data_IF_131010609250
#
_entry.id   IF_131010609250
#
_cell.length_a   1.000
_cell.length_b   1.000
_cell.length_c   1.000
_cell.angle_alpha   90.00
_cell.angle_beta   90.00
_cell.angle_gamma   90.00
#
_symmetry.space_group_name_H-M   'P 1'
#
loop_
_entity.id
_entity.type
_entity.pdbx_description
1 polymer ?
#
# COMPACT_ATOMS: atom_id res chain seq x y z
N UNK A 1 9.97 20.72 12.08
CA UNK A 1 9.64 20.56 11.02
C UNK A 1 9.08 19.68 10.51
N UNK A 2 8.53 18.28 11.48
CA UNK A 2 7.96 17.63 10.90
C UNK A 2 5.96 17.77 10.95
N UNK A 3 5.57 18.43 11.88
CA UNK A 3 4.65 18.69 12.11
C UNK A 3 3.57 18.96 11.53
N UNK A 4 4.33 20.41 10.77
CA UNK A 4 4.01 21.29 9.55
C UNK A 4 3.75 20.55 8.42
N UNK A 5 4.56 19.48 7.99
CA UNK A 5 4.22 18.87 6.98
C UNK A 5 3.46 18.34 6.98
N UNK A 6 2.81 17.04 8.07
CA UNK A 6 2.18 16.19 8.02
C UNK A 6 0.65 17.43 8.12
N UNK A 7 0.31 18.37 8.70
CA UNK A 7 -0.61 18.73 8.85
C UNK A 7 -1.28 19.41 7.48
N UNK A 8 0.03 20.15 6.44
CA UNK A 8 -0.69 20.68 5.15
C UNK A 8 -0.41 18.91 4.47
N UNK A 9 0.02 17.94 4.47
CA UNK A 9 0.10 16.99 3.77
C UNK A 9 -1.95 16.19 4.08
N UNK A 10 -2.23 16.15 5.30
CA UNK A 10 -3.60 16.12 5.74
C UNK A 10 -4.18 16.68 5.19
N UNK A 11 -4.05 17.78 5.53
CA UNK A 11 -4.99 19.14 4.69
C UNK A 11 -5.21 18.82 3.34
N UNK A 12 -4.70 18.72 2.43
CA UNK A 12 -4.11 18.71 1.12
C UNK A 12 -5.43 17.18 0.72
N UNK A 13 -4.83 16.37 1.69
CA UNK A 13 -5.89 15.07 1.42
C UNK A 13 -7.12 15.07 1.69
N UNK A 14 -7.65 15.53 3.00
CA UNK A 14 -8.89 16.09 3.34
C UNK A 14 -9.54 17.08 2.36
N UNK A 15 -9.33 17.93 1.68
CA UNK A 15 -9.92 18.74 0.98
C UNK A 15 -9.98 17.68 -0.16
N UNK A 16 -9.04 17.04 -0.54
CA UNK A 16 -9.39 15.52 -2.18
C UNK A 16 -10.47 14.86 -1.68
N UNK A 17 -10.70 13.93 -0.39
CA UNK A 17 -11.36 13.41 0.08
C UNK A 17 -13.18 13.84 0.19
N UNK A 18 -13.08 15.29 0.47
CA UNK A 18 -14.16 16.54 0.80
C UNK A 18 -15.01 16.40 -0.39
N UNK A 19 -15.01 15.28 -1.66
CA UNK A 19 -15.79 15.41 -2.70
C UNK A 19 -16.58 14.40 -2.55
N UNK A 20 -18.03 14.24 -3.44
CA UNK A 20 -19.06 13.60 -3.00
C UNK A 20 -18.31 12.00 -3.43
N UNK A 21 -19.27 10.93 -3.08
CA UNK A 21 -18.92 10.15 -3.92
C UNK A 21 -17.30 9.44 -3.37
N UNK A 22 -16.60 8.51 -4.46
CA UNK A 22 -15.31 7.70 -3.77
C UNK A 22 -14.18 8.12 -4.80
N UNK A 23 -13.17 9.16 -4.40
CA UNK A 23 -11.75 9.60 -5.55
C UNK A 23 -11.50 8.46 -6.56
N UNK A 24 -10.89 7.16 -5.72
CA UNK A 24 -10.56 5.99 -6.48
C UNK A 24 -11.44 4.74 -6.50
N UNK A 25 -12.35 5.30 -6.56
CA UNK A 25 -14.10 4.36 -6.78
C UNK A 25 -14.01 3.47 -5.10
N UNK A 26 -14.95 2.70 -5.43
CA UNK A 26 -14.91 1.38 -4.11
C UNK A 26 -14.68 0.21 -4.42
N UNK A 27 -14.24 -0.05 -5.84
CA UNK A 27 -13.96 -1.64 -5.78
C UNK A 27 -12.04 -1.53 -5.73
N UNK A 28 -11.96 -2.63 -5.61
CA UNK A 28 -10.13 -2.91 -5.08
C UNK A 28 -9.10 -2.74 -6.42
N UNK A 29 -8.25 -2.35 -6.04
CA UNK A 29 -6.92 -2.36 -7.15
C UNK A 29 -6.92 -3.78 -7.72
N UNK A 30 -6.94 -3.59 -8.98
CA UNK A 30 -6.77 -5.19 -9.69
C UNK A 30 -5.61 -5.75 -9.46
N UNK A 31 -4.38 -5.15 -9.20
CA UNK A 31 -3.29 -5.62 -8.95
C UNK A 31 -3.38 -6.51 -7.38
N UNK A 32 -3.64 -6.08 -6.15
CA UNK A 32 -4.32 -6.45 -4.88
C UNK A 32 -5.24 -7.49 -5.07
N UNK A 33 -5.97 -7.03 -6.22
CA UNK A 33 -7.26 -8.56 -6.14
C UNK A 33 -6.64 -9.84 -7.24
N UNK A 34 -5.75 -9.59 -7.97
CA UNK A 34 -4.51 -10.87 -8.11
C UNK A 34 -4.06 -11.46 -7.11
N UNK A 35 -3.28 -10.79 -6.60
CA UNK A 35 -2.52 -11.26 -5.49
C UNK A 35 -2.52 -11.40 -3.86
N UNK A 36 -4.68 -11.43 -3.94
CA UNK A 36 -4.59 -11.80 -2.38
C UNK A 36 -5.19 -13.54 -2.05
N UNK A 37 -4.81 -14.16 -2.96
CA UNK A 37 -5.01 -15.42 -2.84
C UNK A 37 -3.53 -16.24 -1.95
N UNK A 38 -2.80 -15.46 -2.05
CA UNK A 38 -1.75 -15.67 -0.96
C UNK A 38 -2.11 -15.20 0.68
N UNK A 39 -3.09 -14.36 0.87
CA UNK A 39 -3.91 -14.56 2.02
C UNK A 39 -4.52 -15.35 2.53
N UNK A 40 -5.17 -16.60 4.12
CA UNK A 40 -6.19 -17.28 4.26
C UNK A 40 -7.30 -15.94 5.35
N UNK A 41 -8.33 -16.81 4.98
CA UNK A 41 -9.53 -16.14 6.08
C UNK A 41 -8.41 -16.28 7.30
N UNK A 42 -8.56 -15.12 8.34
CA UNK A 42 -8.65 -15.30 9.34
C UNK A 42 -7.17 -14.44 9.84
N UNK A 43 -6.17 -14.80 8.35
CA UNK A 43 -5.01 -13.45 8.78
C UNK A 43 -5.04 -12.06 8.41
N UNK A 44 -4.26 -11.51 9.56
CA UNK A 44 -3.80 -10.55 9.51
C UNK A 44 -3.08 -9.27 8.99
N UNK A 45 -4.03 -8.76 8.15
CA UNK A 45 -3.57 -7.85 6.72
C UNK A 45 -3.27 -6.18 7.36
N UNK A 46 -2.52 -5.44 6.75
CA UNK A 46 -2.26 -4.41 6.64
C UNK A 46 -2.73 -3.36 5.58
N UNK A 47 -3.40 -2.38 5.13
CA UNK A 47 -3.32 -1.52 4.36
C UNK A 47 -2.90 -0.15 4.57
N UNK A 48 -1.70 -0.32 4.00
CA UNK A 48 -1.04 1.28 4.45
C UNK A 48 -1.57 2.60 3.45
N UNK A 49 -1.69 3.25 4.09
CA UNK A 49 -2.32 4.42 3.56
C UNK A 49 -3.36 4.04 2.62
N UNK A 50 -4.43 3.75 3.15
CA UNK A 50 -5.52 3.09 2.88
C UNK A 50 -7.02 4.43 1.97
N UNK A 51 -6.37 5.65 2.39
CA UNK A 51 -7.42 6.43 1.69
C UNK A 51 -8.98 6.33 2.20
N UNK A 52 -9.95 5.94 1.17
CA UNK A 52 -11.07 6.14 1.56
C UNK A 52 -11.75 4.61 1.18
N UNK A 53 -10.77 3.25 1.83
CA UNK A 53 -11.24 2.01 2.45
C UNK A 53 -11.74 1.23 1.37
N UNK A 54 -11.01 1.17 0.34
CA UNK A 54 -11.68 0.28 -0.61
C UNK A 54 -11.01 -0.85 -0.96
N UNK A 55 -9.91 -0.73 -0.55
CA UNK A 55 -9.07 -2.16 -0.46
C UNK A 55 -9.04 -2.92 1.19
N UNK A 56 -9.30 -2.03 1.75
CA UNK A 56 -9.38 -2.71 3.34
C UNK A 56 -10.49 -3.40 3.41
N UNK A 57 -12.06 -2.92 2.55
CA UNK A 57 -12.91 -3.31 3.15
C UNK A 57 -13.28 -4.31 2.18
N UNK A 58 -12.66 -4.68 0.85
CA UNK A 58 -12.72 -5.55 -0.11
C UNK A 58 -11.89 -6.95 0.63
N UNK A 59 -10.90 -6.74 1.00
CA UNK A 59 -10.16 -7.75 1.96
C UNK A 59 -11.01 -8.27 2.96
N UNK A 60 -11.59 -7.08 3.60
CA UNK A 60 -12.35 -7.93 5.17
C UNK A 60 -13.54 -9.07 4.24
N UNK A 61 -13.76 -8.43 3.04
CA UNK A 61 -15.27 -9.20 2.66
C UNK A 61 -14.87 -10.26 2.22
N UNK A 62 -13.31 -10.66 2.21
CA UNK A 62 -12.24 -11.96 1.66
C UNK A 62 -12.41 -12.61 3.16
N UNK A 63 -12.96 -12.48 4.06
CA UNK A 63 -12.55 -13.20 5.24
C UNK A 63 -11.54 -12.60 6.30
N UNK A 64 -10.94 -11.82 5.47
CA UNK A 64 -9.47 -11.35 6.22
C UNK A 64 -9.35 -10.38 7.50
N UNK A 65 -9.11 -10.77 8.61
CA UNK A 65 -8.48 -9.34 9.80
C UNK A 65 -7.92 -8.30 9.28
N UNK A 66 -8.60 -6.86 8.87
CA UNK A 66 -8.11 -5.90 8.33
C UNK A 66 -7.92 -4.89 9.35
N UNK A 67 -6.52 -4.25 9.29
CA UNK A 67 -6.27 -2.83 9.64
C UNK A 67 -6.08 -2.23 8.90
N UNK A 68 -6.20 -1.00 8.74
CA UNK A 68 -6.07 0.21 8.08
C UNK A 68 -6.14 1.43 8.50
N UNK A 69 -4.81 2.53 7.83
CA UNK A 69 -4.89 3.85 8.13
C UNK A 69 -4.57 4.55 7.15
N UNK A 70 -5.13 6.36 6.71
CA UNK A 70 -4.58 6.84 5.93
C UNK A 70 -4.69 8.27 7.48
N UNK A 71 -3.55 9.05 6.64
CA UNK A 71 -3.34 10.91 7.69
C UNK A 71 -4.25 11.25 7.37
N UNK A 72 -5.56 11.28 6.07
CA UNK A 72 -6.97 11.83 6.09
C UNK A 72 -7.80 11.51 7.04
N UNK A 73 -8.21 12.41 7.70
CA UNK A 73 -9.65 11.94 8.66
C UNK A 73 -11.02 11.37 7.95
N UNK A 74 -10.83 12.49 6.96
CA UNK A 74 -11.85 12.76 6.08
C UNK A 74 -12.06 11.41 5.06
N UNK A 75 -11.08 10.70 4.76
CA UNK A 75 -10.80 9.36 3.96
C UNK A 75 -11.09 8.39 4.89
N UNK A 76 -10.41 8.11 6.59
CA UNK A 76 -10.63 7.02 7.15
C UNK A 76 -12.40 7.24 7.27
N UNK A 77 -13.09 8.50 7.75
CA UNK A 77 -14.57 8.43 7.96
C UNK A 77 -14.93 7.86 6.59
N UNK A 78 -14.72 8.10 5.30
CA UNK A 78 -15.46 7.63 4.03
C UNK A 78 -15.15 5.78 4.21
N UNK A 79 -14.23 5.56 4.74
CA UNK A 79 -13.79 4.19 4.44
C UNK A 79 -14.67 2.94 5.84
N UNK A 80 -15.17 4.27 6.93
CA UNK A 80 -15.57 3.28 8.34
C UNK A 80 -16.92 3.43 7.47
N UNK A 81 -17.79 4.58 6.38
CA UNK A 81 -18.62 4.16 6.21
C UNK A 81 -19.03 3.48 4.67
N UNK A 82 -17.64 3.30 4.02
CA UNK A 82 -17.91 2.42 3.15
C UNK A 82 -18.26 0.68 3.69
N UNK A 83 -16.97 0.65 5.16
CA UNK A 83 -16.76 -0.47 5.93
C UNK A 83 -18.53 -1.41 6.14
N UNK A 84 -19.03 -0.23 6.83
CA UNK A 84 -20.57 -0.60 7.23
C UNK A 84 -21.39 -0.66 6.55
N UNK A 85 -21.08 -0.14 4.96
CA UNK A 85 -22.50 -0.39 3.95
C UNK A 85 -21.80 -2.07 3.67
N UNK A 86 -20.66 -2.34 3.21
CA UNK A 86 -20.46 -3.78 3.21
C UNK A 86 -20.60 -4.77 3.94
N UNK A 87 -21.05 -4.22 5.34
CA UNK A 87 -21.38 -4.88 6.80
C UNK A 87 -20.22 -5.79 6.73
N UNK A 88 -18.61 -5.18 7.02
CA UNK A 88 -17.55 -6.02 7.19
C UNK A 88 -16.97 -4.93 8.51
N UNK A 89 -16.16 -5.48 9.30
CA UNK A 89 -15.15 -4.65 10.13
C UNK A 89 -13.74 -4.65 9.95
N UNK A 90 -12.97 -3.50 9.73
CA UNK A 90 -11.98 -3.02 9.61
C UNK A 90 -11.43 -2.26 10.70
N UNK A 91 -10.28 -2.39 11.41
CA UNK A 91 -9.26 -1.40 12.49
C UNK A 91 -8.95 -0.69 11.61
N UNK A 92 -9.40 0.71 11.66
CA UNK A 92 -9.69 2.24 10.79
C UNK A 92 -8.07 3.01 11.95
N UNK A 93 -7.54 3.43 11.57
CA UNK A 93 -6.69 4.86 12.28
C UNK A 93 -6.43 6.18 11.69
N UNK A 94 -6.59 6.93 12.33
CA UNK A 94 -5.96 8.11 11.13
C UNK A 94 -4.26 8.67 12.02
N UNK A 95 -3.47 8.31 10.90
CA UNK A 95 -2.25 8.36 11.27
C UNK A 95 -1.05 8.44 10.28
N UNK A 96 -0.33 9.08 10.35
CA UNK A 96 0.80 8.85 9.07
C UNK A 96 1.93 8.10 9.32
N UNK A 97 2.86 7.96 8.17
CA UNK A 97 3.52 6.58 8.02
C UNK A 97 5.18 6.64 8.87
N UNK A 98 5.36 8.12 9.20
CA UNK A 98 6.71 8.02 10.27
C UNK A 98 6.02 8.30 11.79
N UNK A 99 4.76 8.35 11.79
CA UNK A 99 4.13 9.20 12.93
C UNK A 99 4.16 7.44 13.94
N UNK A 100 3.19 6.96 13.39
CA UNK A 100 2.22 5.46 13.56
C UNK A 100 3.78 4.52 13.96
N UNK A 101 3.05 4.05 15.15
CA UNK A 101 3.95 3.05 16.01
C UNK A 101 4.00 1.75 14.88
N UNK A 102 4.78 1.14 14.46
CA UNK A 102 5.03 0.09 13.92
C UNK A 102 5.66 -1.04 14.75
N UNK A 103 4.92 -1.94 14.97
CA UNK A 103 4.93 -3.07 15.91
C UNK A 103 5.46 -4.40 15.26
N UNK A 104 6.58 -4.89 15.38
CA UNK A 104 7.11 -5.61 14.52
C UNK A 104 6.06 -7.14 15.03
N UNK A 105 6.59 -7.72 13.51
CA UNK A 105 6.21 -9.40 13.24
C UNK A 105 4.53 -10.04 13.60
N UNK A 106 3.51 -8.75 13.54
CA UNK A 106 2.37 -8.45 13.60
C UNK A 106 1.19 -8.96 12.18
N UNK A 107 1.78 -8.19 11.28
CA UNK A 107 0.70 -8.73 9.84
C UNK A 107 1.33 -10.07 8.97
N UNK A 108 0.10 -10.78 9.03
CA UNK A 108 1.04 -11.97 7.55
C UNK A 108 0.27 -11.22 6.58
N UNK A 109 0.41 -10.21 6.28
CA UNK A 109 -0.02 -9.48 5.20
C UNK A 109 -0.14 -8.02 5.13
N UNK A 110 0.63 -7.42 4.30
CA UNK A 110 0.49 -5.96 3.72
C UNK A 110 0.15 -5.27 2.21
N UNK A 111 -1.12 -4.71 2.23
CA UNK A 111 -1.03 -3.75 1.02
C UNK A 111 -0.55 -2.41 1.08
N UNK A 112 0.16 -2.00 -0.04
CA UNK A 112 0.78 -0.85 -0.04
C UNK A 112 0.32 -0.38 -1.56
N UNK A 113 -0.55 0.08 -1.81
CA UNK A 113 -1.18 0.27 -3.21
C UNK A 113 -0.74 2.25 -3.20
N UNK A 114 0.00 2.46 -4.05
CA UNK A 114 0.03 3.99 -5.00
C UNK A 114 0.69 4.67 -3.15
N UNK A 115 1.45 4.09 -2.75
CA UNK A 115 2.41 4.84 -1.25
C UNK A 115 3.31 5.39 -1.96
N UNK A 116 3.32 6.52 -3.38
CA UNK A 116 4.29 6.93 -3.93
C UNK A 116 4.30 8.75 -3.53
N UNK A 117 3.50 9.00 -2.42
CA UNK A 117 3.45 10.91 -1.87
C UNK A 117 4.67 10.49 -0.84
N UNK A 118 5.25 9.73 -0.80
CA UNK A 118 6.85 9.41 0.10
C UNK A 118 7.79 9.72 -0.76
N UNK A 119 8.51 10.99 -0.43
CA UNK A 119 9.55 11.61 -1.00
C UNK A 119 10.71 10.17 -0.51
N UNK A 120 12.05 9.99 -1.56
CA UNK A 120 12.82 9.17 -1.01
C UNK A 120 13.50 8.81 -0.04
N UNK A 121 13.58 9.77 1.07
CA UNK A 121 13.78 9.64 2.93
C UNK A 121 12.70 8.51 3.64
N UNK A 122 11.72 9.37 3.43
CA UNK A 122 10.76 8.80 4.03
C UNK A 122 10.50 7.54 3.48
N UNK A 123 10.15 6.96 1.98
CA UNK A 123 10.32 5.89 0.81
C UNK A 123 11.03 4.85 1.94
N UNK A 124 12.65 4.87 2.42
CA UNK A 124 13.05 4.08 2.92
C UNK A 124 12.78 3.98 4.07
N UNK A 125 12.17 4.43 5.26
CA UNK A 125 11.66 4.25 6.37
C UNK A 125 10.26 4.12 6.21
N UNK A 126 9.37 4.13 5.31
CA UNK A 126 7.96 3.03 5.34
C UNK A 126 8.71 1.58 4.67
N UNK A 127 9.73 1.60 3.80
CA UNK A 127 9.49 0.05 3.76
C UNK A 127 10.36 -0.78 4.54
N UNK A 128 11.39 -0.30 5.26
CA UNK A 128 11.89 -0.47 6.48
C UNK A 128 10.67 -1.12 7.38
N UNK A 129 9.86 -0.43 8.18
CA UNK A 129 8.96 -0.55 8.99
C UNK A 129 7.45 -1.36 8.05
N UNK A 130 7.68 -1.63 6.89
CA UNK A 130 7.03 -2.75 6.47
C UNK A 130 7.33 -3.83 6.69
N UNK A 131 8.27 -3.52 6.20
CA UNK A 131 9.33 -5.54 6.53
C UNK A 131 9.23 -5.51 7.73
N UNK A 132 9.34 -4.98 8.62
CA UNK A 132 9.93 -5.36 10.06
C UNK A 132 8.06 -5.35 10.59
N UNK A 133 7.02 -5.36 10.14
CA UNK A 133 5.82 -5.43 10.57
C UNK A 133 5.49 -6.48 10.58
N UNK A 134 6.12 -7.16 9.16
CA UNK A 134 5.68 -8.56 8.69
C UNK A 134 6.21 -9.29 9.38
N UNK A 135 5.42 -10.56 9.71
CA UNK A 135 5.88 -12.05 10.28
C UNK A 135 6.36 -12.46 9.37
N UNK A 136 7.28 -13.29 9.93
CA UNK A 136 8.27 -14.44 8.97
C UNK A 136 7.17 -15.18 7.94
N UNK A 137 7.49 -15.22 7.00
CA UNK A 137 6.36 -16.04 5.83
C UNK A 137 5.31 -15.01 5.23
N UNK A 138 4.98 -14.00 5.93
CA UNK A 138 4.46 -12.62 5.37
C UNK A 138 4.46 -12.28 4.03
N UNK A 139 3.49 -11.87 3.09
CA UNK A 139 3.60 -11.25 2.17
C UNK A 139 3.67 -9.53 2.24
N UNK A 140 3.83 -9.13 1.26
CA UNK A 140 3.59 -8.14 0.99
C UNK A 140 3.56 -7.71 -0.82
N UNK A 141 2.05 -6.96 -0.72
CA UNK A 141 1.53 -6.33 -2.05
C UNK A 141 1.53 -5.10 -2.53
N UNK A 142 2.53 -4.94 -3.37
CA UNK A 142 2.72 -3.32 -3.80
C UNK A 142 2.51 -3.23 -5.04
N UNK A 143 1.43 -1.60 -5.56
CA UNK A 143 1.93 -1.49 -6.44
C UNK A 143 2.04 0.15 -6.91
N UNK A 144 2.70 0.33 -7.84
CA UNK A 144 3.36 2.04 -8.33
C UNK A 144 3.13 2.11 -9.52
N UNK A 145 3.25 3.44 -9.61
CA UNK A 145 3.68 4.07 -10.92
C UNK A 145 4.89 3.93 -11.49
N UNK A 146 5.74 3.98 -12.80
CA UNK A 146 7.08 3.69 -13.41
C UNK A 146 7.22 4.94 -13.98
N UNK A 147 8.60 5.14 -14.04
CA UNK A 147 8.79 6.42 -14.67
C UNK A 147 8.05 6.75 -15.77
N UNK A 148 7.85 5.81 -16.92
CA UNK A 148 6.88 6.31 -17.94
C UNK A 148 5.78 6.65 -17.73
N UNK A 149 5.18 6.88 -16.94
CA UNK A 149 3.63 7.26 -16.44
C UNK A 149 3.70 8.80 -16.45
N UNK A 150 5.26 9.64 -16.77
CA UNK A 150 4.90 10.90 -16.76
C UNK A 150 4.77 11.35 -18.31
N UNK A 151 4.86 10.36 -19.10
CA UNK A 151 4.83 10.24 -20.19
C UNK A 151 2.77 10.46 -20.88
N UNK A 152 2.40 10.16 -19.74
CA UNK A 152 0.90 10.00 -20.36
C UNK A 152 -0.20 10.70 -19.22
N UNK A 153 0.56 10.70 -18.17
CA UNK A 153 -0.15 12.58 -17.00
C UNK A 153 -1.27 11.98 -16.78
N UNK A 154 -2.10 10.98 -16.43
CA UNK A 154 -3.09 10.28 -16.70
C UNK A 154 -3.54 10.11 -15.05
N UNK A 155 -2.24 10.25 -13.68
CA UNK A 155 -2.41 10.56 -12.82
C UNK A 155 -1.00 9.88 -12.19
N UNK A 156 -0.84 9.65 -10.91
CA UNK A 156 0.62 9.63 -10.23
C UNK A 156 1.23 11.24 -10.21
N UNK A 157 2.17 10.44 -8.98
CA UNK A 157 3.27 11.81 -8.30
C UNK A 157 4.09 12.76 -9.75
N UNK A 158 4.36 13.96 -10.23
CA UNK A 158 4.51 14.38 -11.44
C UNK A 158 6.38 14.41 -11.17
N UNK A 159 6.80 13.99 -9.72
CA UNK A 159 8.52 14.05 -9.58
C UNK A 159 9.06 12.73 -9.79
N UNK A 160 10.27 12.35 -10.36
CA UNK A 160 10.72 11.12 -10.82
C UNK A 160 11.41 10.37 -9.86
N UNK A 161 11.74 11.37 -8.83
CA UNK A 161 12.55 10.33 -8.03
C UNK A 161 11.22 9.74 -6.72
N UNK A 162 9.75 9.99 -6.74
CA UNK A 162 8.53 9.20 -6.36
C UNK A 162 8.57 8.04 -7.11
N UNK A 163 8.82 8.13 -8.34
CA UNK A 163 8.06 6.95 -9.13
C UNK A 163 9.37 5.36 -8.93
N UNK A 164 8.95 4.30 -9.47
CA UNK A 164 9.62 3.04 -8.89
C UNK A 164 10.15 2.54 -10.04
N UNK A 165 11.09 1.90 -9.92
CA UNK A 165 11.68 0.86 -10.76
C UNK A 165 11.96 -0.06 -10.52
N UNK A 166 12.59 -1.43 -11.27
CA UNK A 166 12.65 -2.67 -10.95
C UNK A 166 13.66 -2.72 -9.72
N UNK A 167 14.76 -2.32 -10.30
CA UNK A 167 16.07 -2.53 -9.68
C UNK A 167 15.36 -1.27 -8.06
N UNK A 168 15.03 -0.06 -8.17
CA UNK A 168 14.84 0.14 -6.96
C UNK A 168 14.43 -0.34 -6.08
N UNK A 169 13.13 -1.20 -6.12
CA UNK A 169 12.44 -2.23 -5.31
C UNK A 169 13.34 -3.42 -5.19
N UNK A 170 14.31 -3.72 -6.14
CA UNK A 170 14.90 -5.37 -5.55
C UNK A 170 15.68 -4.86 -4.41
N UNK A 171 16.25 -3.66 -4.48
CA UNK A 171 17.43 -3.06 -3.56
C UNK A 171 17.05 -2.34 -2.21
N UNK A 172 15.61 -2.40 -2.19
CA UNK A 172 14.51 -1.78 -1.04
C UNK A 172 14.12 -2.97 -0.39
N UNK A 173 13.83 -3.96 -0.54
CA UNK A 173 13.04 -5.32 -0.49
C UNK A 173 14.22 -6.47 -0.44
N UNK A 174 15.87 -5.69 -0.34
CA UNK A 174 16.55 -7.24 -0.88
C UNK A 174 16.86 -8.63 0.31
N UNK A 175 16.22 -8.17 1.45
CA UNK A 175 15.83 -8.97 2.76
C UNK A 175 14.66 -9.76 2.39
N UNK A 176 13.99 -9.47 1.22
CA UNK A 176 12.55 -10.11 1.05
C UNK A 176 12.85 -11.29 -0.18
N UNK A 177 12.05 -12.63 -0.32
CA UNK A 177 12.12 -13.00 -1.07
C UNK A 177 11.07 -12.78 -2.13
N UNK A 178 11.16 -11.79 -3.79
CA UNK A 178 10.78 -11.42 -4.42
C UNK A 178 10.02 -12.45 -5.17
N UNK A 179 8.67 -12.72 -5.33
CA UNK A 179 7.63 -13.66 -6.17
C UNK A 179 7.12 -13.04 -7.47
N UNK A 180 7.20 -11.69 -7.47
CA UNK A 180 6.49 -11.34 -8.78
C UNK A 180 6.97 -10.22 -9.11
N UNK A 181 7.47 -9.12 -9.43
CA UNK A 181 7.57 -7.92 -10.12
C UNK A 181 7.89 -7.88 -11.37
N UNK A 182 6.90 -6.81 -11.66
CA UNK A 182 6.08 -6.22 -13.15
C UNK A 182 5.61 -5.05 -13.62
N UNK A 183 6.43 -4.78 -14.60
CA UNK A 183 5.98 -3.57 -15.18
C UNK A 183 5.16 -3.68 -16.04
N UNK A 184 4.29 -3.46 -16.17
CA UNK A 184 2.98 -3.12 -17.40
C UNK A 184 2.38 -1.45 -17.66
N UNK A 185 1.57 -1.85 -18.67
CA UNK A 185 1.18 -0.57 -19.25
C UNK A 185 -0.78 -1.63 -19.11
N UNK A 186 -1.64 -0.37 -18.77
CA UNK A 186 -2.86 -0.95 -19.08
C UNK A 186 -3.95 0.47 -19.00
N UNK A 187 -5.00 0.74 -18.98
CA UNK A 187 -5.72 1.27 -19.27
C UNK A 187 -6.83 1.41 -18.00
N UNK A 188 -6.03 1.74 -16.75
CA UNK A 188 -6.95 2.27 -15.58
C UNK A 188 -8.34 2.70 -15.58
N UNK A 189 -9.35 2.13 -14.75
CA UNK A 189 -10.35 2.75 -14.70
C UNK A 189 -10.86 2.51 -13.46
N UNK A 190 -10.17 2.73 -12.30
CA UNK A 190 -9.95 2.81 -10.69
C UNK A 190 -10.38 4.45 -10.29
N UNK A 191 -11.91 4.77 -10.70
CA UNK A 191 -12.24 5.81 -9.75
C UNK A 191 -12.14 6.93 -10.95
N UNK A 192 -12.09 8.14 -10.70
CA UNK A 192 -11.75 9.72 -11.00
C UNK A 192 -10.47 9.71 -11.15
N UNK A 193 -9.25 9.62 -9.95
CA UNK A 193 -8.36 9.79 -10.45
C UNK A 193 -6.92 8.72 -10.99
N UNK A 194 -7.64 7.39 -11.20
CA UNK A 194 -6.81 6.21 -11.94
C UNK A 194 -7.75 5.94 -12.66
N UNK A 195 -7.60 6.88 -14.06
CA UNK A 195 -8.19 6.86 -15.48
C UNK A 195 -7.54 7.36 -16.64
N UNK A 196 -7.41 6.33 -17.38
CA UNK A 196 -6.48 6.08 -18.72
C UNK A 196 -5.32 5.69 -18.63
N UNK A 197 -4.52 5.93 -19.49
CA UNK A 197 -3.51 4.57 -20.20
C UNK A 197 -2.76 5.28 -19.26
N UNK A 198 -2.03 3.94 -18.24
CA UNK A 198 -1.07 4.08 -17.09
C UNK A 198 -0.53 3.11 -17.49
N UNK A 199 1.35 3.48 -16.66
CA UNK A 199 2.72 2.67 -16.30
C UNK A 199 2.99 2.33 -15.40
N UNK A 200 3.02 0.73 -14.77
CA UNK A 200 2.64 0.28 -13.54
C UNK A 200 3.56 -0.74 -13.59
N UNK A 201 3.78 -0.48 -11.77
CA UNK A 201 4.81 -2.01 -11.04
C UNK A 201 4.15 -2.17 -10.23
N UNK A 202 3.88 -3.70 -10.30
CA UNK A 202 3.47 -4.43 -9.22
C UNK A 202 4.53 -5.53 -8.68
N UNK A 203 4.28 -5.49 -7.50
CA UNK A 203 5.49 -6.38 -7.03
C UNK A 203 5.13 -7.18 -5.47
N UNK A 204 4.86 -8.50 -5.54
CA UNK A 204 4.78 -9.42 -4.48
C UNK A 204 6.16 -9.98 -3.90
N UNK A 205 6.64 -9.83 -2.65
CA UNK A 205 7.28 -10.28 -1.57
C UNK A 205 6.70 -11.08 -0.68
N UNK A 206 7.89 -11.80 -0.15
CA UNK A 206 8.03 -12.50 1.00
C UNK A 206 8.38 -12.72 2.09
N UNK A 207 8.30 -12.42 3.37
CA UNK A 207 9.40 -12.24 3.84
C UNK A 207 9.63 -13.79 4.60
N UNK A 208 11.11 -13.98 4.58
CA UNK A 208 11.95 -15.24 4.94
C UNK A 208 11.48 -15.68 6.08
N UNK A 209 11.25 -17.31 6.24
CA UNK A 209 10.85 -17.83 7.40
C UNK A 209 12.52 -17.56 8.08
N UNK A 210 11.91 -18.33 9.66
CA UNK A 210 13.32 -17.93 10.48
C UNK A 210 14.11 -18.49 10.18
N UNK A 211 14.50 -19.69 9.54
CA UNK A 211 15.06 -21.16 9.44
C UNK A 211 16.06 -20.75 8.62
N UNK A 212 15.64 -20.17 7.42
CA UNK A 212 16.15 -20.00 6.20
C UNK A 212 17.16 -18.99 6.22
N UNK A 213 17.43 -17.75 6.53
CA UNK A 213 18.18 -16.82 7.66
C UNK A 213 19.54 -17.64 8.13
N UNK A 214 19.42 -19.03 8.57
CA UNK A 214 20.60 -19.37 8.90
C UNK A 214 21.53 -20.56 7.65
N UNK A 215 20.93 -20.45 6.47
CA UNK A 215 21.45 -21.61 5.58
C UNK A 215 22.23 -20.64 4.82
N UNK A 216 21.99 -19.26 4.98
CA UNK A 216 22.65 -18.42 3.79
C UNK A 216 24.50 -17.96 3.97
N UNK A 217 24.30 -17.93 5.56
CA UNK A 217 25.79 -17.11 6.32
C UNK A 217 26.64 -18.93 6.64
N UNK A 218 26.34 -19.73 6.28
CA UNK A 218 27.20 -21.26 6.57
C UNK A 218 27.79 -22.04 5.04
N UNK A 219 27.56 -20.67 4.09
CA UNK A 219 28.10 -21.07 2.54
C UNK A 219 29.42 -19.72 1.89
N UNK A 220 29.98 -18.88 3.09
CA UNK A 220 30.83 -18.22 2.47
C UNK A 220 31.97 -18.67 2.93
#
# INVERSE_FOLDING_TARGET
>A
MTTQRFNDAAQTWNTRFQEDGYLFGTEPNHYLRRQAHHWQAGERVLCVADGEGRNSVWLAQQGLSVAAFDLSEVGVRKAERLAKAANVAVDFSVADCDSRVWIDNTYDGMAAIFVQFADPPMRARLFQNMMRSLKPGGFLVLQGYTLKQLEYKTGGPPFVDHLYTPNMLQEAFAGMQMLDLLEYECDMTEGRQHHGRSALIGMLARKPMRNDAQSSSARG
#
